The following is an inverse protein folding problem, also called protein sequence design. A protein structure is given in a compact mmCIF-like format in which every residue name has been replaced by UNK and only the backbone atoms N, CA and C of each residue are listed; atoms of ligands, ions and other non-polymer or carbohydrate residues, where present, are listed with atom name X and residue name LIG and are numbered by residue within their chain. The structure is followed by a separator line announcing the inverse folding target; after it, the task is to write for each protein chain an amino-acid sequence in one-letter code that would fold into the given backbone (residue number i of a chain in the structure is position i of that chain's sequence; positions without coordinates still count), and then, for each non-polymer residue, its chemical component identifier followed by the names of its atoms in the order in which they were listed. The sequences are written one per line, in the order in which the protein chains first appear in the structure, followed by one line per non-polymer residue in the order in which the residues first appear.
data_IF_760012206025
#
_entry.id   IF_760012206025
#
_cell.length_a   1.000
_cell.length_b   1.000
_cell.length_c   1.000
_cell.angle_alpha   90.00
_cell.angle_beta   90.00
_cell.angle_gamma   90.00
#
_symmetry.space_group_name_H-M   'P 1'
#
loop_
_entity.id
_entity.type
_entity.pdbx_description
1 polymer ?
#
# COMPACT_ATOMS: atom_id res chain seq x y z
N UNK A 1 -38.36 -51.72 -59.34
CA UNK A 1 -37.69 -50.28 -58.00
C UNK A 1 -38.34 -50.51 -56.78
N UNK A 2 -37.33 -51.56 -55.67
CA UNK A 2 -37.98 -51.91 -54.81
C UNK A 2 -37.38 -52.58 -53.56
N UNK A 3 -36.95 -52.60 -52.66
CA UNK A 3 -36.05 -53.22 -51.41
C UNK A 3 -36.81 -55.18 -51.25
N UNK A 4 -35.59 -55.84 -51.16
CA UNK A 4 -35.72 -56.95 -50.26
C UNK A 4 -34.39 -57.38 -50.00
N UNK A 5 -33.65 -57.24 -48.97
CA UNK A 5 -33.27 -57.97 -47.54
C UNK A 5 -32.58 -59.85 -48.46
N UNK A 6 -31.72 -59.46 -47.92
CA UNK A 6 -30.92 -60.94 -47.16
C UNK A 6 -29.94 -61.12 -45.87
N UNK A 7 -30.22 -61.01 -45.41
CA UNK A 7 -29.14 -61.64 -43.63
C UNK A 7 -28.32 -62.91 -43.80
N UNK A 8 -27.36 -62.93 -43.07
CA UNK A 8 -26.66 -64.08 -43.20
C UNK A 8 -25.40 -64.33 -43.74
N UNK A 9 -24.14 -63.92 -43.69
CA UNK A 9 -23.24 -64.50 -43.13
C UNK A 9 -22.30 -63.91 -42.13
N UNK A 10 -22.19 -63.90 -41.11
CA UNK A 10 -21.05 -63.98 -39.93
C UNK A 10 -21.05 -64.44 -38.84
N UNK A 11 -20.88 -66.04 -38.62
CA UNK A 11 -20.39 -66.10 -37.32
C UNK A 11 -19.44 -67.62 -37.74
N UNK A 12 -18.23 -66.92 -37.96
CA UNK A 12 -17.15 -67.91 -37.88
C UNK A 12 -15.88 -66.93 -38.19
N UNK A 13 -15.47 -66.32 -37.35
CA UNK A 13 -14.09 -65.58 -37.16
C UNK A 13 -14.20 -64.40 -35.69
N UNK A 14 -14.26 -65.21 -34.88
CA UNK A 14 -14.63 -64.26 -33.20
C UNK A 14 -13.79 -65.00 -32.59
N UNK A 15 -11.98 -65.76 -33.09
CA UNK A 15 -11.74 -66.84 -32.26
C UNK A 15 -10.09 -66.08 -32.27
N UNK A 16 -9.68 -65.20 -33.25
CA UNK A 16 -7.84 -64.34 -33.58
C UNK A 16 -7.88 -63.21 -33.19
N UNK A 17 -9.07 -62.12 -32.77
CA UNK A 17 -8.82 -61.27 -33.16
C UNK A 17 -8.56 -60.42 -31.34
N UNK A 18 -8.60 -61.51 -30.21
CA UNK A 18 -9.31 -61.18 -28.88
C UNK A 18 -7.64 -61.05 -28.69
N UNK A 19 -7.03 -62.19 -29.21
CA UNK A 19 -5.22 -62.59 -28.47
C UNK A 19 -4.70 -61.21 -28.56
N UNK A 20 -4.25 -60.39 -29.99
CA UNK A 20 -3.46 -58.97 -29.95
C UNK A 20 -3.96 -57.74 -29.51
N UNK A 21 -5.38 -57.81 -29.54
CA UNK A 21 -5.78 -56.34 -28.21
C UNK A 21 -5.62 -56.60 -26.92
N UNK A 22 -5.44 -57.91 -26.41
CA UNK A 22 -4.90 -58.06 -24.45
C UNK A 22 -3.62 -57.50 -24.45
N UNK A 23 -2.82 -57.96 -25.45
CA UNK A 23 -1.13 -57.91 -25.91
C UNK A 23 -0.94 -56.14 -25.77
N UNK A 24 -1.79 -55.62 -26.95
CA UNK A 24 -1.66 -53.96 -27.06
C UNK A 24 -2.14 -52.80 -26.22
N UNK A 25 -2.81 -53.62 -25.44
CA UNK A 25 -3.20 -53.22 -23.93
C UNK A 25 -2.39 -52.85 -22.87
N UNK A 26 -1.55 -54.22 -23.06
CA UNK A 26 -0.48 -54.45 -21.69
C UNK A 26 0.89 -53.78 -21.92
N UNK A 27 1.29 -53.45 -23.23
CA UNK A 27 2.17 -52.69 -24.03
C UNK A 27 1.93 -51.76 -23.76
N UNK A 28 1.18 -50.68 -24.00
CA UNK A 28 0.72 -48.49 -23.75
C UNK A 28 0.06 -48.41 -22.17
N UNK A 29 -0.45 -49.68 -21.59
CA UNK A 29 -0.36 -49.03 -20.05
C UNK A 29 1.36 -49.27 -19.23
N UNK A 30 2.11 -50.34 -19.39
CA UNK A 30 3.56 -50.29 -19.30
C UNK A 30 3.81 -48.87 -19.77
N UNK A 31 3.84 -48.56 -21.25
CA UNK A 31 5.10 -47.37 -21.59
C UNK A 31 4.11 -46.07 -20.67
N UNK A 32 2.62 -45.80 -20.49
CA UNK A 32 2.16 -44.82 -19.73
C UNK A 32 2.93 -44.88 -18.42
N UNK A 33 2.30 -45.72 -17.44
CA UNK A 33 3.52 -46.09 -16.26
C UNK A 33 4.75 -45.36 -16.15
N UNK A 34 5.32 -45.81 -16.95
CA UNK A 34 7.09 -45.54 -17.02
C UNK A 34 7.33 -44.25 -17.68
N UNK A 35 6.47 -43.62 -18.68
CA UNK A 35 6.47 -42.15 -18.44
C UNK A 35 5.61 -40.81 -17.56
N UNK A 36 5.09 -41.86 -16.60
CA UNK A 36 4.59 -41.10 -15.77
C UNK A 36 5.45 -40.95 -14.27
N UNK A 37 6.41 -42.33 -14.31
CA UNK A 37 7.39 -42.33 -12.88
C UNK A 37 8.86 -41.66 -13.76
N UNK A 38 9.28 -41.48 -15.16
CA UNK A 38 10.31 -40.47 -15.74
C UNK A 38 9.88 -39.10 -15.41
N UNK A 39 8.71 -38.65 -15.30
CA UNK A 39 8.08 -36.83 -15.51
C UNK A 39 8.05 -37.23 -13.79
N UNK A 40 8.63 -37.54 -12.78
CA UNK A 40 8.26 -37.48 -11.27
C UNK A 40 9.28 -37.19 -10.90
N UNK A 41 10.37 -38.35 -11.85
CA UNK A 41 11.97 -37.88 -11.38
C UNK A 41 12.31 -37.09 -11.81
N UNK A 42 11.91 -36.85 -13.31
CA UNK A 42 12.14 -35.16 -13.81
C UNK A 42 11.59 -34.04 -13.07
N UNK A 43 9.98 -33.72 -12.56
CA UNK A 43 9.79 -33.20 -11.51
C UNK A 43 10.68 -32.95 -9.79
N UNK A 44 11.23 -34.35 -9.96
CA UNK A 44 12.00 -34.57 -8.64
C UNK A 44 13.60 -33.64 -8.38
N UNK A 45 14.01 -34.11 -9.61
CA UNK A 45 15.34 -33.31 -10.02
C UNK A 45 15.18 -31.98 -10.44
N UNK A 46 13.79 -31.17 -11.18
CA UNK A 46 13.91 -29.85 -11.06
C UNK A 46 13.55 -29.14 -9.84
N UNK A 47 12.66 -30.07 -8.89
CA UNK A 47 12.96 -29.45 -7.53
C UNK A 47 14.25 -29.63 -6.58
N UNK A 48 15.10 -30.44 -6.66
CA UNK A 48 16.39 -30.56 -6.23
C UNK A 48 17.20 -29.34 -6.87
N UNK A 49 17.17 -28.72 -8.08
CA UNK A 49 18.26 -27.77 -8.65
C UNK A 49 17.96 -26.78 -8.34
N UNK A 50 17.00 -25.96 -7.81
CA UNK A 50 16.25 -24.70 -7.26
C UNK A 50 16.77 -24.87 -5.71
N UNK A 51 17.91 -25.07 -5.23
CA UNK A 51 18.22 -24.59 -3.81
C UNK A 51 19.85 -24.48 -3.83
N UNK A 52 20.36 -23.83 -4.82
CA UNK A 52 21.31 -22.73 -4.55
C UNK A 52 20.99 -21.31 -4.93
N UNK A 53 20.14 -20.64 -4.27
CA UNK A 53 20.46 -18.98 -3.76
C UNK A 53 21.64 -19.18 -2.84
N UNK A 54 22.70 -17.97 -3.50
CA UNK A 54 23.50 -17.58 -3.16
C UNK A 54 23.38 -16.81 -2.22
N UNK A 55 23.64 -16.81 -0.53
CA UNK A 55 23.51 -16.07 0.52
C UNK A 55 23.54 -15.06 0.70
N UNK A 56 22.87 -13.96 0.22
CA UNK A 56 23.19 -12.60 -0.08
C UNK A 56 23.66 -12.00 1.94
N UNK A 57 25.02 -11.99 1.47
CA UNK A 57 25.81 -11.58 2.81
C UNK A 57 25.82 -10.11 3.13
N UNK A 58 24.44 -9.36 3.29
CA UNK A 58 24.02 -8.69 4.27
C UNK A 58 22.44 -8.41 4.71
N UNK A 59 22.86 -8.22 6.21
CA UNK A 59 21.63 -8.67 6.81
C UNK A 59 21.83 -9.97 7.58
N UNK A 60 22.52 -10.13 8.50
CA UNK A 60 22.78 -10.66 9.87
C UNK A 60 22.54 -9.56 11.23
N UNK A 61 21.48 -9.86 11.17
CA UNK A 61 20.66 -9.57 12.79
C UNK A 61 20.06 -10.39 13.19
N UNK A 62 20.86 -10.35 14.68
CA UNK A 62 20.66 -12.20 15.57
C UNK A 62 19.57 -12.62 15.52
N UNK A 63 19.34 -13.91 15.97
CA UNK A 63 18.19 -14.80 16.07
C UNK A 63 17.75 -14.67 16.99
N UNK A 64 16.94 -13.61 17.91
CA UNK A 64 16.89 -13.20 19.33
C UNK A 64 15.68 -13.06 19.77
N UNK A 65 14.78 -13.00 19.22
CA UNK A 65 13.38 -12.83 19.54
C UNK A 65 12.05 -13.50 18.60
N UNK A 66 11.58 -14.32 19.10
CA UNK A 66 10.56 -14.99 17.63
C UNK A 66 9.02 -14.02 18.04
N UNK A 67 9.06 -13.77 16.87
CA UNK A 67 7.82 -12.93 16.54
C UNK A 67 6.62 -13.88 16.28
N UNK A 68 5.50 -13.17 16.83
CA UNK A 68 4.29 -14.30 16.82
C UNK A 68 3.52 -13.10 16.15
N UNK A 69 2.64 -14.47 15.31
CA UNK A 69 1.56 -13.78 14.15
C UNK A 69 0.42 -14.21 14.93
N UNK A 70 -0.70 -13.48 15.38
CA UNK A 70 -2.25 -13.25 15.40
C UNK A 70 -2.84 -13.09 14.57
N UNK A 71 -3.19 -14.24 13.72
CA UNK A 71 -4.58 -13.41 12.82
C UNK A 71 -5.32 -12.73 13.42
N UNK A 72 -6.47 -11.65 12.68
CA UNK A 72 -7.65 -11.10 13.22
C UNK A 72 -8.84 -12.47 12.56
N UNK A 73 -9.99 -11.99 13.15
CA UNK A 73 -11.03 -12.75 12.31
C UNK A 73 -11.52 -12.50 11.25
N UNK A 74 -10.77 -10.76 10.79
CA UNK A 74 -11.43 -10.02 9.49
C UNK A 74 -10.20 -10.79 8.81
N UNK A 75 -9.11 -11.39 8.70
CA UNK A 75 -8.00 -11.61 7.90
C UNK A 75 -6.56 -10.93 7.93
N UNK A 76 -6.79 -9.61 8.57
CA UNK A 76 -5.60 -9.22 8.83
C UNK A 76 -4.33 -10.18 10.32
N UNK A 77 -3.80 -9.25 10.73
CA UNK A 77 -2.80 -9.99 12.14
C UNK A 77 -1.92 -8.79 12.57
N UNK A 78 -2.15 -9.29 13.60
CA UNK A 78 -1.25 -8.39 14.60
C UNK A 78 0.07 -9.05 14.78
N UNK A 79 1.21 -8.62 14.81
CA UNK A 79 2.28 -8.87 15.58
C UNK A 79 2.66 -8.12 16.57
N UNK A 80 3.31 -9.53 17.58
CA UNK A 80 4.04 -9.32 18.51
C UNK A 80 4.84 -9.79 18.91
N UNK A 81 6.14 -9.40 20.01
CA UNK A 81 6.87 -10.53 20.43
C UNK A 81 6.59 -12.06 21.43
N UNK A 82 7.03 -12.64 20.89
CA UNK A 82 6.42 -14.21 21.85
C UNK A 82 6.36 -14.32 23.05
N UNK A 83 5.54 -14.35 23.90
CA UNK A 83 5.17 -14.60 25.13
C UNK A 83 5.93 -15.17 26.37
N UNK A 84 6.94 -15.85 25.81
CA UNK A 84 7.92 -16.29 26.62
C UNK A 84 8.78 -15.75 27.87
N UNK A 85 8.33 -15.46 29.26
CA UNK A 85 8.39 -14.77 30.74
C UNK A 85 8.01 -13.30 30.87
N UNK A 86 7.37 -12.65 29.61
CA UNK A 86 7.52 -11.19 29.27
C UNK A 86 6.18 -10.85 30.85
N UNK A 87 7.04 -9.73 31.41
CA UNK A 87 5.65 -9.07 32.39
C UNK A 87 5.30 -7.72 32.00
N UNK A 88 5.60 -7.64 30.61
CA UNK A 88 5.39 -5.77 29.93
C UNK A 88 4.39 -6.33 28.83
N UNK A 89 3.20 -5.63 28.82
CA UNK A 89 2.32 -5.51 27.51
C UNK A 89 2.71 -4.40 26.80
N UNK A 90 2.66 -4.60 24.97
CA UNK A 90 3.51 -3.43 24.52
C UNK A 90 1.94 -2.36 24.49
N UNK A 91 2.47 -1.15 24.89
CA UNK A 91 1.62 0.51 24.72
C UNK A 91 1.59 1.16 23.50
N UNK A 92 2.29 0.53 22.56
CA UNK A 92 2.51 1.63 21.03
C UNK A 92 2.33 0.60 20.03
N UNK A 93 0.43 0.71 19.71
CA UNK A 93 0.45 0.56 18.23
C UNK A 93 0.75 0.98 16.99
N UNK A 94 1.57 0.32 16.17
CA UNK A 94 1.66 0.85 14.92
C UNK A 94 1.11 -0.03 13.44
N UNK A 95 0.17 1.30 13.28
CA UNK A 95 -0.89 0.41 12.04
C UNK A 95 -0.30 0.65 11.00
N UNK A 96 0.13 -0.40 10.52
CA UNK A 96 0.44 -0.50 8.25
C UNK A 96 -0.89 -0.74 7.28
N UNK A 97 -0.62 0.36 6.67
CA UNK A 97 -1.63 0.45 5.63
C UNK A 97 -1.35 0.25 4.43
N UNK A 98 -1.51 -0.53 3.69
CA UNK A 98 -1.30 -0.87 2.47
C UNK A 98 -1.34 -0.32 1.03
N UNK A 99 -1.42 -0.19 0.11
CA UNK A 99 -1.49 0.34 -1.88
C UNK A 99 -2.34 -0.17 -2.17
N UNK A 100 -2.23 0.07 -3.11
CA UNK A 100 -3.55 -0.63 -4.45
C UNK A 100 -2.86 -1.71 -4.63
N UNK A 101 -4.18 -2.38 -4.92
CA UNK A 101 -3.91 -3.63 -4.81
C UNK A 101 -2.94 -4.91 -4.08
N UNK A 102 -3.01 -4.11 -2.60
CA UNK A 102 -2.07 -4.69 -2.05
C UNK A 102 -2.50 -5.41 -0.73
N UNK A 103 -2.52 -6.04 0.31
CA UNK A 103 -2.73 -6.73 1.54
C UNK A 103 -2.26 -6.49 2.50
N UNK A 104 -2.31 -7.04 4.01
CA UNK A 104 -1.32 -6.93 5.21
C UNK A 104 0.01 -7.48 4.90
N UNK A 105 -0.29 -8.94 4.09
CA UNK A 105 0.41 -9.84 3.83
C UNK A 105 2.09 -8.82 3.38
N UNK A 106 1.72 -7.79 2.86
CA UNK A 106 2.73 -6.48 2.20
C UNK A 106 3.90 -6.72 3.55
N UNK A 107 3.14 -5.93 4.32
CA UNK A 107 3.38 -5.56 5.48
C UNK A 107 4.47 -6.63 6.64
N UNK A 108 4.00 -7.92 6.07
CA UNK A 108 4.37 -9.38 7.10
C UNK A 108 6.34 -9.13 7.45
N UNK A 109 7.06 -8.64 6.50
CA UNK A 109 8.63 -8.96 6.73
C UNK A 109 8.57 -7.45 7.42
N UNK A 110 8.07 -6.07 7.14
CA UNK A 110 7.96 -5.11 7.90
C UNK A 110 7.76 -5.05 9.67
N UNK A 111 6.33 -5.20 9.65
CA UNK A 111 6.13 -5.61 11.07
C UNK A 111 6.97 -6.92 11.90
N UNK A 112 7.64 -8.05 11.38
CA UNK A 112 8.15 -8.73 11.84
C UNK A 112 9.75 -8.03 12.23
N UNK A 113 10.15 -7.20 11.35
CA UNK A 113 11.49 -6.03 12.21
C UNK A 113 11.34 -5.39 12.92
N UNK A 114 10.15 -4.61 13.10
CA UNK A 114 9.83 -3.74 14.01
C UNK A 114 9.47 -4.41 15.60
N UNK A 115 9.09 -5.74 15.28
CA UNK A 115 8.89 -6.38 16.54
C UNK A 115 9.98 -6.98 17.15
N UNK A 116 10.77 -7.25 16.31
CA UNK A 116 12.14 -7.98 16.47
C UNK A 116 13.33 -6.22 17.44
N UNK A 117 13.01 -5.10 16.46
CA UNK A 117 13.67 -3.80 16.99
C UNK A 117 13.13 -3.66 18.09
N UNK A 118 11.80 -3.74 19.29
CA UNK A 118 10.74 -3.10 19.59
C UNK A 118 10.24 -4.08 20.17
N UNK A 119 11.01 -5.18 20.96
CA UNK A 119 9.83 -6.44 21.44
C UNK A 119 8.92 -6.06 22.24
N UNK A 120 9.28 -4.90 23.47
CA UNK A 120 8.24 -4.64 24.60
C UNK A 120 7.68 -3.81 24.60
N UNK A 121 7.66 -2.62 23.29
CA UNK A 121 7.06 -1.42 23.27
C UNK A 121 5.60 -1.71 22.06
N UNK A 122 5.81 -2.52 20.93
CA UNK A 122 4.97 -2.17 19.94
C UNK A 122 4.02 -3.52 19.53
N UNK A 123 3.31 -2.81 19.49
CA UNK A 123 1.69 -3.96 18.76
C UNK A 123 2.03 -3.51 17.19
N UNK A 124 2.48 -3.88 16.42
CA UNK A 124 2.12 -3.86 14.83
C UNK A 124 0.76 -4.68 14.45
N UNK A 125 0.11 -3.86 13.84
CA UNK A 125 -1.25 -4.39 13.10
C UNK A 125 -0.86 -4.25 11.75
N UNK A 126 -1.34 -4.89 11.01
CA UNK A 126 -1.20 -5.26 9.55
C UNK A 126 -2.74 -4.95 9.52
N UNK A 127 -3.37 -3.80 8.76
CA UNK A 127 -4.68 -3.98 8.24
C UNK A 127 -5.04 -4.44 7.12
N UNK A 128 -6.38 -4.96 7.08
CA UNK A 128 -6.62 -6.16 5.78
C UNK A 128 -8.23 -4.88 5.40
N UNK A 129 -8.77 -4.22 6.06
CA UNK A 129 -9.64 -3.40 5.89
C UNK A 129 -9.87 -3.19 4.03
N UNK A 130 -8.73 -2.68 3.31
CA UNK A 130 -8.97 -2.49 1.92
C UNK A 130 -7.67 -3.42 1.25
N UNK A 131 -7.85 -4.45 1.28
CA UNK A 131 -7.08 -5.57 0.74
C UNK A 131 -8.01 -5.90 -0.95
N UNK A 132 -7.14 -5.90 -1.64
CA UNK A 132 -6.95 -6.08 -2.95
C UNK A 132 -8.12 -5.22 -4.16
N UNK A 133 -9.47 -5.85 -4.52
CA UNK A 133 -10.32 -5.10 -4.85
C UNK A 133 -11.32 -4.01 -4.05
N UNK A 134 -11.06 -4.14 -2.93
CA UNK A 134 -11.34 -3.37 -2.22
C UNK A 134 -10.58 -1.97 -2.29
N UNK A 135 -9.55 -1.87 -2.43
CA UNK A 135 -8.86 -1.05 -2.66
C UNK A 135 -8.95 0.36 -4.19
N UNK A 136 -10.34 -0.40 -4.76
CA UNK A 136 -11.07 0.39 -5.78
C UNK A 136 -12.30 1.35 -5.26
N UNK A 137 -12.52 1.38 -3.82
CA UNK A 137 -13.59 2.04 -3.27
C UNK A 137 -13.99 3.71 -3.01
N UNK A 138 -13.01 3.76 -2.89
CA UNK A 138 -12.35 5.57 -2.82
C UNK A 138 -11.80 6.00 -1.55
N UNK A 139 -10.65 6.65 -1.09
CA UNK A 139 -9.36 6.74 -0.05
C UNK A 139 -10.65 7.41 0.85
N UNK A 140 -12.12 7.89 0.55
CA UNK A 140 -12.82 7.71 2.19
C UNK A 140 -13.25 6.81 2.45
N UNK A 141 -13.88 5.63 1.88
CA UNK A 141 -14.65 4.39 2.10
C UNK A 141 -13.40 3.77 2.95
N UNK A 142 -12.73 3.92 2.20
CA UNK A 142 -11.41 2.97 2.37
C UNK A 142 -10.75 3.54 4.11
N UNK A 143 -10.82 5.03 4.19
CA UNK A 143 -10.38 5.57 5.44
C UNK A 143 -11.05 5.40 6.51
N UNK A 144 -12.74 5.31 6.69
CA UNK A 144 -14.00 5.05 7.06
C UNK A 144 -13.49 3.85 7.69
N UNK A 145 -13.21 2.66 6.80
CA UNK A 145 -12.85 0.92 6.97
C UNK A 145 -11.81 1.45 8.24
N UNK A 146 -10.91 1.74 7.47
CA UNK A 146 -9.18 1.75 8.61
C UNK A 146 -9.78 2.11 9.45
N UNK A 147 -10.32 3.10 9.83
CA UNK A 147 -10.54 3.88 11.23
C UNK A 147 -11.61 3.28 12.21
N UNK A 148 -12.60 2.47 11.63
CA UNK A 148 -13.34 1.74 12.38
C UNK A 148 -12.33 -0.50 12.64
N UNK A 149 -11.57 -0.15 11.78
CA UNK A 149 -10.62 -1.45 12.10
C UNK A 149 -9.48 -1.34 13.47
N UNK A 150 -8.80 0.30 13.50
CA UNK A 150 -8.17 0.80 14.57
C UNK A 150 -9.04 0.62 15.67
N UNK A 151 -9.97 1.23 15.65
CA UNK A 151 -10.95 1.10 16.90
C UNK A 151 -10.94 -0.26 17.72
N UNK A 152 -11.43 -1.05 16.69
CA UNK A 152 -11.39 -2.76 17.19
C UNK A 152 -10.27 -2.89 17.63
N UNK A 153 -9.47 -2.72 17.19
CA UNK A 153 -7.89 -3.17 17.50
C UNK A 153 -7.72 -2.51 19.22
N UNK A 154 -7.48 -0.97 19.43
CA UNK A 154 -7.92 -0.32 20.42
C UNK A 154 -8.55 -0.72 21.22
N UNK A 155 -9.64 -1.00 21.39
CA UNK A 155 -10.69 -1.97 22.19
C UNK A 155 -10.22 -3.31 22.45
N UNK A 156 -9.75 -4.32 21.94
CA UNK A 156 -9.52 -5.41 22.17
C UNK A 156 -7.75 -5.26 23.11
N UNK A 157 -6.82 -4.53 23.20
CA UNK A 157 -5.62 -4.39 23.29
C UNK A 157 -5.39 -2.59 24.78
N UNK A 158 -6.64 -2.77 26.03
CA UNK A 158 -6.41 -1.41 26.86
C UNK A 158 -5.19 -1.04 27.05
N UNK A 159 -4.66 -1.60 26.81
CA UNK A 159 -2.77 -0.84 27.85
C UNK A 159 -2.33 -0.45 26.66
N UNK A 160 -3.01 0.41 25.48
CA UNK A 160 -1.97 1.00 24.22
C UNK A 160 -2.07 2.36 25.45
N UNK A 161 -1.51 3.03 24.56
CA UNK A 161 -1.59 4.55 25.44
C UNK A 161 -1.22 5.26 23.68
N UNK A 162 -0.24 4.72 23.00
CA UNK A 162 0.64 5.56 21.82
C UNK A 162 -0.10 5.16 20.30
N UNK A 163 -0.09 5.56 19.42
CA UNK A 163 -0.61 5.01 18.06
C UNK A 163 0.99 6.07 16.93
N UNK A 164 0.92 5.04 15.86
CA UNK A 164 1.88 5.55 14.71
C UNK A 164 0.93 4.90 13.37
N UNK A 165 0.82 5.60 12.42
CA UNK A 165 0.37 5.39 11.21
C UNK A 165 1.92 5.01 10.46
N UNK A 166 2.20 4.10 9.54
CA UNK A 166 2.82 3.72 8.37
C UNK A 166 2.29 3.27 6.96
N UNK A 167 2.09 4.55 6.48
CA UNK A 167 0.77 3.86 5.00
C UNK A 167 2.34 4.14 3.89
N UNK A 168 1.81 3.29 2.91
CA UNK A 168 2.28 2.62 1.57
C UNK A 168 1.40 2.90 0.19
N UNK A 169 1.76 3.94 -0.39
CA UNK A 169 1.27 4.17 -1.87
C UNK A 169 -0.02 4.92 -1.39
N UNK A 170 -1.14 4.28 -1.71
CA UNK A 170 -2.39 4.48 -1.08
C UNK A 170 -2.65 4.69 -0.08
N UNK A 171 -2.32 3.83 0.44
CA UNK A 171 -2.29 3.46 1.87
C UNK A 171 -2.22 4.81 2.76
N UNK A 172 -0.94 6.04 2.43
CA UNK A 172 -0.47 6.80 3.21
C UNK A 172 -1.90 8.18 3.13
N UNK A 173 -2.79 7.60 2.10
CA UNK A 173 -3.88 8.72 2.03
C UNK A 173 -4.81 8.19 2.62
N UNK A 174 -5.52 6.77 2.78
CA UNK A 174 -6.56 6.16 3.50
C UNK A 174 -6.10 6.30 5.02
N UNK A 175 -5.13 6.18 5.50
CA UNK A 175 -4.13 6.78 6.48
C UNK A 175 -4.65 8.15 7.08
N UNK A 176 -4.04 8.82 6.11
CA UNK A 176 -4.83 10.70 6.33
C UNK A 176 -6.20 10.43 6.64
N UNK A 177 -6.87 9.76 6.13
CA UNK A 177 -8.85 10.14 5.73
C UNK A 177 -9.32 9.63 7.46
N UNK A 178 -8.48 8.75 7.57
CA UNK A 178 -8.65 7.49 8.79
C UNK A 178 -8.24 8.54 9.90
N UNK A 179 -7.08 8.74 10.34
CA UNK A 179 -6.77 9.79 11.29
C UNK A 179 -7.71 11.30 11.62
N UNK A 180 -8.35 11.67 10.44
CA UNK A 180 -9.28 12.56 10.61
C UNK A 180 -10.84 12.13 11.31
N UNK A 181 -11.01 11.10 10.83
CA UNK A 181 -12.61 10.32 10.93
C UNK A 181 -12.07 10.35 12.32
N UNK A 182 -11.10 9.71 13.49
CA UNK A 182 -10.76 9.26 14.39
C UNK A 182 -10.64 10.45 15.29
N UNK A 183 -10.23 11.36 14.51
CA UNK A 183 -10.39 12.76 15.64
C UNK A 183 -11.57 13.18 15.73
N UNK A 184 -12.64 13.33 15.00
CA UNK A 184 -13.29 13.66 14.92
C UNK A 184 -14.60 12.65 15.65
N UNK A 185 -14.44 11.67 16.07
CA UNK A 185 -14.78 10.86 16.92
C UNK A 185 -14.42 11.01 18.38
N UNK A 186 -13.11 11.19 18.57
CA UNK A 186 -12.75 11.53 19.84
C UNK A 186 -13.37 13.11 20.16
N UNK A 187 -13.43 14.15 19.34
CA UNK A 187 -14.11 15.15 19.94
C UNK A 187 -15.59 14.93 19.98
N UNK A 188 -16.35 14.50 19.13
CA UNK A 188 -17.95 14.09 19.59
C UNK A 188 -17.90 13.27 20.85
N UNK A 189 -17.11 12.41 21.51
CA UNK A 189 -16.82 12.08 22.58
C UNK A 189 -17.06 12.71 23.90
N UNK A 190 -15.97 13.76 23.92
CA UNK A 190 -15.53 14.95 24.82
C UNK A 190 -16.65 15.47 24.72
N UNK A 191 -17.02 16.01 23.88
CA UNK A 191 -18.31 17.12 24.05
C UNK A 191 -19.85 16.64 24.55
N UNK A 192 -20.24 15.09 24.80
CA UNK A 192 -21.22 14.32 25.22
C UNK A 192 -20.38 14.41 27.27
N UNK A 193 -19.62 14.04 27.52
CA UNK A 193 -19.04 14.39 28.67
C UNK A 193 -18.71 15.40 29.55
N UNK A 194 -18.83 16.56 28.49
CA UNK A 194 -18.47 17.87 29.28
C UNK A 194 -19.94 18.64 29.81
N UNK A 195 -21.30 18.49 29.20
CA UNK A 195 -22.25 18.91 29.44
C UNK A 195 -22.95 18.41 30.80
N UNK A 196 -21.75 18.38 32.08
CA UNK A 196 -22.13 18.20 33.22
C UNK A 196 -21.73 18.90 34.46
N UNK A 197 -20.68 19.74 33.92
CA UNK A 197 -19.36 20.39 34.85
C UNK A 197 -18.90 22.26 34.31
N UNK A 198 -19.10 22.69 35.84
CA UNK A 198 -19.54 24.33 35.75
C UNK A 198 -17.97 24.75 34.98
N UNK A 199 -18.46 25.66 34.18
CA UNK A 199 -17.49 26.59 33.00
C UNK A 199 -16.73 27.52 33.85
N UNK A 200 -15.35 27.34 34.44
CA UNK A 200 -14.54 28.54 35.09
C UNK A 200 -13.46 28.06 34.47
N UNK A 201 -13.02 29.18 33.44
CA UNK A 201 -11.62 29.58 33.50
C UNK A 201 -10.47 29.11 33.13
N UNK A 202 -9.46 28.94 31.78
CA UNK A 202 -8.49 28.89 31.71
C UNK A 202 -7.75 29.84 30.57
N UNK A 203 -7.28 30.54 30.84
CA UNK A 203 -6.82 31.62 29.80
C UNK A 203 -5.56 30.72 29.13
N UNK A 204 -5.62 32.18 27.86
CA UNK A 204 -4.36 32.08 26.74
C UNK A 204 -3.22 31.63 27.36
N UNK A 205 -2.56 30.43 27.18
CA UNK A 205 -1.37 30.30 26.45
C UNK A 205 -1.32 29.66 25.06
N UNK A 206 -0.31 29.21 24.19
CA UNK A 206 -0.27 28.48 23.02
C UNK A 206 -0.13 27.25 23.48
N UNK A 207 -1.00 26.47 24.01
CA UNK A 207 -1.19 25.11 24.22
C UNK A 207 -1.14 24.94 22.72
N UNK A 208 0.19 23.43 22.09
CA UNK A 208 -0.08 22.63 21.46
C UNK A 208 -1.19 21.54 21.21
N UNK A 209 -1.98 21.84 20.12
CA UNK A 209 -3.68 20.54 20.53
C UNK A 209 -3.37 19.34 20.75
N UNK A 210 -4.22 19.45 22.25
CA UNK A 210 -3.48 18.52 23.10
C UNK A 210 -5.02 17.42 22.48
N UNK A 211 -4.55 16.36 21.63
CA UNK A 211 -5.68 16.08 21.30
C UNK A 211 -5.39 14.32 20.98
N UNK A 212 -6.37 13.20 21.26
CA UNK A 212 -6.16 12.05 20.85
C UNK A 212 -6.45 11.54 19.10
N UNK A 213 -6.14 10.45 19.06
CA UNK A 213 -6.39 9.52 17.79
C UNK A 213 -7.03 8.26 18.33
N UNK A 214 -7.94 7.70 17.94
CA UNK A 214 -9.03 6.86 19.03
C UNK A 214 -8.16 6.78 20.33
N UNK A 215 -8.46 7.95 21.30
CA UNK A 215 -8.51 7.95 22.98
C UNK A 215 -6.30 7.97 23.06
N UNK A 216 -6.06 6.92 22.05
CA UNK A 216 -4.55 6.98 22.22
C UNK A 216 -3.67 8.82 21.62
N UNK A 217 -2.45 8.77 22.36
CA UNK A 217 -1.44 9.73 22.05
C UNK A 217 -0.49 9.37 20.95
N UNK A 218 -0.83 9.97 19.30
CA UNK A 218 -0.50 10.44 18.00
C UNK A 218 1.05 10.85 18.24
N UNK A 219 1.97 9.69 17.60
CA UNK A 219 3.37 9.47 17.58
C UNK A 219 3.84 10.15 16.25
N UNK A 220 4.03 8.93 15.11
CA UNK A 220 4.33 8.97 13.99
C UNK A 220 3.68 8.71 13.01
N UNK A 221 3.87 9.55 12.12
CA UNK A 221 3.23 9.61 10.96
C UNK A 221 3.55 9.47 9.68
N UNK A 222 4.08 8.68 9.21
CA UNK A 222 5.23 7.99 7.93
C UNK A 222 4.38 7.50 6.54
N UNK A 223 5.07 8.14 5.79
CA UNK A 223 4.33 7.67 4.41
C UNK A 223 5.77 7.04 3.62
N UNK A 224 4.98 6.32 2.57
CA UNK A 224 6.35 5.88 1.48
C UNK A 224 5.56 5.85 0.05
N UNK A 225 6.07 6.47 -0.70
CA UNK A 225 5.83 6.80 -2.07
C UNK A 225 4.73 7.17 -2.17
N UNK A 226 3.40 7.69 -1.47
CA UNK A 226 2.20 8.00 -1.14
C UNK A 226 1.96 9.58 -2.35
N UNK A 227 1.04 9.28 -3.12
CA UNK A 227 0.49 10.49 -4.11
C UNK A 227 -0.15 11.60 -3.58
N UNK A 228 0.59 12.26 -2.43
CA UNK A 228 -0.16 13.23 -1.82
C UNK A 228 -1.16 14.06 -2.75
N UNK A 229 -0.13 14.71 -3.59
CA UNK A 229 -0.97 15.52 -4.56
C UNK A 229 -1.90 15.09 -5.34
N UNK A 230 -1.58 13.72 -5.73
CA UNK A 230 -2.58 13.20 -6.47
C UNK A 230 -1.29 12.63 -7.92
N UNK A 231 -1.97 12.22 -8.91
CA UNK A 231 -1.02 11.48 -9.92
C UNK A 231 -0.84 12.15 -11.40
N UNK A 232 -1.99 13.12 -11.29
CA UNK A 232 -2.12 14.00 -12.64
C UNK A 232 -1.08 15.04 -12.87
N UNK A 233 -0.04 14.98 -13.39
CA UNK A 233 0.68 16.07 -13.74
C UNK A 233 2.01 15.84 -13.99
N UNK A 234 2.64 14.94 -13.36
CA UNK A 234 4.09 14.31 -13.84
C UNK A 234 3.71 14.08 -15.67
N UNK A 235 4.97 14.29 -16.16
CA UNK A 235 5.27 13.39 -17.93
C UNK A 235 5.03 12.16 -17.66
N UNK A 236 3.61 11.68 -17.79
CA UNK A 236 3.79 10.01 -17.04
C UNK A 236 2.61 10.14 -17.76
N UNK A 237 2.68 9.90 -18.92
CA UNK A 237 1.51 9.20 -19.94
C UNK A 237 1.38 7.70 -19.58
N UNK A 238 2.93 7.26 -19.08
CA UNK A 238 3.38 5.90 -18.91
C UNK A 238 3.07 5.62 -17.75
N UNK A 239 2.53 6.22 -16.60
CA UNK A 239 1.95 5.47 -15.41
C UNK A 239 0.73 4.84 -15.54
N UNK A 240 -0.23 4.93 -16.76
CA UNK A 240 -1.27 4.58 -16.80
C UNK A 240 -1.06 3.43 -17.25
N UNK A 241 0.14 3.53 -18.87
CA UNK A 241 -0.11 2.42 -19.05
C UNK A 241 0.57 0.97 -17.22
N UNK A 242 1.49 1.41 -16.64
CA UNK A 242 2.16 0.98 -15.98
C UNK A 242 0.88 -0.04 -14.52
N UNK A 243 -0.25 0.83 -14.28
CA UNK A 243 -0.75 0.70 -13.48
C UNK A 243 -1.77 -0.18 -14.13
N UNK A 244 -2.26 0.15 -15.68
CA UNK A 244 -3.13 -0.94 -16.02
C UNK A 244 -2.62 -1.96 -16.39
N UNK A 245 -0.73 -1.87 -16.53
CA UNK A 245 -0.18 -3.07 -16.48
C UNK A 245 -0.09 -4.12 -15.37
N UNK A 246 -0.40 -3.69 -14.15
CA UNK A 246 -0.25 -4.46 -13.07
C UNK A 246 -1.66 -4.46 -12.88
N UNK A 247 -2.92 -3.84 -12.69
CA UNK A 247 -4.10 -4.53 -13.10
C UNK A 247 -4.29 -5.75 -14.58
N UNK A 248 -3.69 -6.18 -15.13
CA UNK A 248 -3.60 -6.70 -16.37
C UNK A 248 -3.29 -8.05 -15.79
N UNK A 249 -1.86 -8.06 -15.24
CA UNK A 249 -1.11 -8.92 -14.69
C UNK A 249 -1.49 -9.53 -13.67
N UNK A 250 -2.01 -8.86 -12.98
CA UNK A 250 -3.35 -9.58 -11.61
C UNK A 250 -4.17 -10.26 -11.82
N UNK A 251 -4.84 -9.93 -12.87
CA UNK A 251 -6.43 -10.49 -13.23
C UNK A 251 -6.14 -11.75 -13.83
N UNK A 252 -6.11 -12.72 -13.23
CA UNK A 252 -6.27 -13.98 -14.11
C UNK A 252 -7.15 -14.06 -15.70
N UNK A 253 -8.18 -13.27 -15.64
CA UNK A 253 -8.84 -13.10 -17.09
C UNK A 253 -8.60 -12.46 -18.03
N UNK A 254 -7.78 -11.35 -17.73
CA UNK A 254 -7.44 -10.68 -18.55
C UNK A 254 -6.19 -11.06 -19.89
N UNK A 255 -5.13 -12.01 -19.37
CA UNK A 255 -4.35 -12.56 -20.07
C UNK A 255 -4.49 -12.54 -22.10
N UNK A 256 -5.79 -12.23 -22.31
CA UNK A 256 -6.53 -12.90 -23.56
C UNK A 256 -6.33 -12.02 -24.54
N UNK A 257 -6.69 -10.36 -24.12
CA UNK A 257 -7.38 -9.15 -25.34
C UNK A 257 -6.40 -8.75 -25.73
N UNK A 258 -5.92 -8.28 -26.86
CA UNK A 258 -5.40 -7.24 -27.76
C UNK A 258 -4.50 -6.32 -27.54
N UNK A 259 -4.01 -6.38 -28.60
CA UNK A 259 -2.26 -5.81 -29.06
C UNK A 259 -2.41 -4.09 -29.00
N UNK A 260 -1.15 -3.47 -29.31
CA UNK A 260 -0.98 -2.23 -28.76
C UNK A 260 -1.20 -1.39 -29.87
N UNK A 261 -2.38 -0.61 -29.69
CA UNK A 261 -2.85 0.53 -30.73
C UNK A 261 -3.29 1.74 -30.15
N UNK A 262 -2.78 3.04 -29.80
CA UNK A 262 -3.34 4.53 -29.35
C UNK A 262 -3.78 4.24 -28.18
N UNK A 263 -2.95 4.63 -26.97
CA UNK A 263 -2.90 4.83 -25.60
C UNK A 263 -3.14 6.54 -24.96
N UNK A 264 -3.72 7.33 -26.04
CA UNK A 264 -4.06 8.65 -24.55
C UNK A 264 -5.71 8.82 -24.62
N UNK A 265 -6.29 7.68 -25.74
CA UNK A 265 -7.96 7.65 -24.79
C UNK A 265 -8.18 6.16 -24.24
N UNK A 266 -7.06 6.09 -23.86
CA UNK A 266 -7.04 4.68 -22.90
C UNK A 266 -6.87 5.19 -21.23
N UNK A 267 -6.16 6.42 -21.36
CA UNK A 267 -5.63 7.16 -20.25
C UNK A 267 -6.65 8.11 -19.65
N UNK A 268 -7.65 8.18 -20.26
CA UNK A 268 -8.58 9.00 -19.53
C UNK A 268 -10.30 7.98 -19.02
N UNK A 269 -9.50 6.29 -19.89
CA UNK A 269 -10.60 5.38 -19.11
C UNK A 269 -9.89 4.47 -18.01
N UNK A 270 -9.07 4.82 -17.67
CA UNK A 270 -8.11 4.05 -16.92
C UNK A 270 -8.47 4.34 -15.34
N UNK A 271 -8.68 5.82 -14.88
CA UNK A 271 -9.10 6.35 -13.78
C UNK A 271 -10.62 5.47 -13.06
N UNK A 272 -11.27 5.06 -14.44
CA UNK A 272 -12.85 4.56 -14.14
C UNK A 272 -12.21 2.94 -13.75
N UNK A 273 -11.11 2.42 -14.30
CA UNK A 273 -10.62 1.15 -14.22
C UNK A 273 -10.69 0.68 -12.70
N UNK A 274 -10.10 2.07 -12.17
CA UNK A 274 -9.48 2.12 -10.38
C UNK A 274 -10.66 2.58 -9.56
N UNK A 275 -11.89 2.23 -10.25
CA UNK A 275 -13.45 2.94 -9.84
C UNK A 275 -13.35 4.52 -8.91
N UNK A 276 -13.59 4.39 -7.82
CA UNK A 276 -13.91 5.70 -7.39
C UNK A 276 -12.25 5.80 -6.92
N UNK A 277 -11.57 5.53 -6.08
CA UNK A 277 -9.97 5.86 -6.21
C UNK A 277 -9.26 6.18 -7.35
N UNK A 278 -9.57 5.45 -8.19
CA UNK A 278 -8.90 6.44 -9.29
C UNK A 278 -9.51 7.69 -9.82
N UNK A 279 -10.40 7.74 -9.42
CA UNK A 279 -10.94 9.63 -9.75
C UNK A 279 -10.58 10.51 -8.61
N UNK A 280 -10.41 9.90 -7.61
CA UNK A 280 -9.48 10.66 -6.23
C UNK A 280 -7.57 10.89 -6.53
N UNK A 281 -7.47 9.87 -7.11
CA UNK A 281 -5.70 10.41 -7.87
C UNK A 281 -5.84 10.97 -8.82
N UNK A 282 -6.70 10.67 -9.52
CA UNK A 282 -6.66 12.18 -11.12
C UNK A 282 -7.40 13.01 -10.51
N UNK A 283 -7.96 13.68 -9.42
CA UNK A 283 -8.25 14.66 -9.05
C UNK A 283 -9.82 14.91 -10.38
N UNK A 284 -10.33 13.90 -10.51
CA UNK A 284 -11.45 13.90 -11.20
C UNK A 284 -12.81 13.82 -10.60
N UNK A 285 -12.67 13.58 -9.70
CA UNK A 285 -14.13 13.49 -8.54
C UNK A 285 -14.51 14.69 -8.64
N UNK A 286 -15.98 14.87 -8.13
CA UNK A 286 -16.98 15.57 -8.68
C UNK A 286 -18.09 15.19 -7.50
N UNK A 287 -17.84 14.64 -6.48
CA UNK A 287 -19.10 14.63 -5.13
C UNK A 287 -20.17 15.79 -4.76
N UNK A 288 -20.48 15.60 -5.66
CA UNK A 288 -22.27 16.91 -5.13
C UNK A 288 -21.98 18.36 -5.22
N UNK A 289 -20.86 18.50 -6.44
CA UNK A 289 -20.05 20.21 -6.23
C UNK A 289 -19.12 20.49 -5.59
N UNK A 290 -18.93 19.60 -4.29
CA UNK A 290 -17.31 19.29 -3.56
C UNK A 290 -16.25 19.35 -4.86
N UNK A 291 -15.30 20.51 -4.28
CA UNK A 291 -13.83 20.45 -4.84
C UNK A 291 -13.18 18.61 -4.62
N UNK A 292 -12.45 18.15 -5.72
CA UNK A 292 -11.84 17.25 -5.11
C UNK A 292 -11.50 16.44 -3.77
N UNK A 293 -11.19 15.21 -3.71
CA UNK A 293 -11.33 15.10 -2.14
C UNK A 293 -9.67 15.07 -1.95
N UNK A 294 -8.87 14.90 -2.51
CA UNK A 294 -7.07 15.50 -2.06
C UNK A 294 -7.28 16.87 -2.06
N UNK A 295 -7.83 17.57 -2.66
CA UNK A 295 -7.60 19.15 -2.16
C UNK A 295 -8.33 19.31 -1.25
N UNK A 296 -9.64 18.46 -0.85
CA UNK A 296 -10.19 18.74 0.73
C UNK A 296 -9.68 18.20 1.75
N UNK A 297 -8.94 17.23 1.68
CA UNK A 297 -8.18 16.81 2.57
C UNK A 297 -6.53 17.27 2.92
N UNK A 298 -6.49 18.73 2.65
CA UNK A 298 -5.03 19.63 2.27
C UNK A 298 -5.19 20.96 3.54
N UNK A 299 -7.03 20.97 4.02
CA UNK A 299 -7.35 21.86 4.15
C UNK A 299 -8.81 21.70 5.82
N UNK A 300 -8.68 22.04 6.74
CA UNK A 300 -9.98 21.33 7.65
C UNK A 300 -10.87 22.04 7.19
N UNK A 301 -12.50 21.04 7.29
CA UNK A 301 -13.55 21.53 6.97
C UNK A 301 -14.53 21.29 8.67
N UNK A 302 -15.51 21.79 7.99
CA UNK A 302 -16.31 21.45 9.19
C UNK A 302 -17.00 20.18 9.59
N UNK A 303 -17.04 19.52 8.72
CA UNK A 303 -16.84 18.01 8.89
C UNK A 303 -15.67 17.19 9.21
N UNK A 304 -14.45 17.27 8.81
CA UNK A 304 -13.40 16.66 9.16
C UNK A 304 -12.30 17.65 8.97
N UNK A 305 -11.26 17.72 10.17
CA UNK A 305 -10.11 18.28 10.36
C UNK A 305 -8.78 17.66 10.10
N UNK A 306 -8.42 17.15 8.88
CA UNK A 306 -7.37 16.86 8.33
C UNK A 306 -6.03 17.71 8.62
N UNK A 307 -6.16 18.42 8.66
CA UNK A 307 -4.73 19.50 8.85
C UNK A 307 -4.50 19.30 10.65
N UNK A 308 -5.79 19.85 11.15
CA UNK A 308 -5.55 19.55 12.75
C UNK A 308 -5.50 18.21 12.98
N UNK A 309 -6.02 17.06 12.69
CA UNK A 309 -5.75 15.30 13.49
C UNK A 309 -4.04 15.37 12.75
N UNK A 310 -3.37 15.70 11.61
CA UNK A 310 -2.56 15.38 10.95
C UNK A 310 -1.25 16.20 12.38
N UNK A 311 -1.40 17.54 12.59
CA UNK A 311 -0.81 17.87 13.49
C UNK A 311 -0.54 17.69 14.83
N UNK A 312 -1.26 16.89 15.35
CA UNK A 312 -1.25 15.78 16.60
C UNK A 312 -0.17 15.00 16.65
N UNK A 313 0.23 14.74 15.24
CA UNK A 313 1.43 13.81 15.57
C UNK A 313 2.61 14.59 15.77
N UNK A 314 3.44 13.77 16.89
CA UNK A 314 4.98 14.34 17.24
C UNK A 314 5.92 14.37 15.74
N UNK A 315 5.76 13.74 15.17
CA UNK A 315 6.22 13.39 14.25
C UNK A 315 6.02 12.83 12.49
N UNK A 316 6.26 13.63 11.46
CA UNK A 316 5.67 13.46 10.21
C UNK A 316 6.88 13.15 9.04
N UNK A 317 6.68 12.09 8.83
CA UNK A 317 7.77 11.78 7.54
C UNK A 317 7.22 11.39 6.58
N UNK A 318 8.06 11.66 5.12
CA UNK A 318 7.49 11.24 3.98
C UNK A 318 8.84 10.37 3.44
N UNK A 319 8.41 9.23 3.00
CA UNK A 319 10.01 8.59 2.22
C UNK A 319 9.35 8.97 0.77
N UNK A 320 9.98 8.94 -0.22
CA UNK A 320 9.86 9.41 -1.38
C UNK A 320 10.75 8.86 -2.38
N UNK A 321 10.73 8.13 -3.40
CA UNK A 321 11.63 7.76 -4.49
C UNK A 321 12.17 8.95 -5.36
N UNK A 322 13.81 8.58 -5.08
CA UNK A 322 14.05 9.94 -6.43
C UNK A 322 14.01 9.64 -7.40
N UNK A 323 14.21 8.63 -7.50
CA UNK A 323 14.05 7.32 -9.18
C UNK A 323 13.69 6.12 -9.61
N UNK A 324 13.09 6.08 -10.49
CA UNK A 324 12.38 4.50 -10.92
C UNK A 324 10.95 4.53 -10.35
N UNK A 325 10.74 5.33 -9.86
CA UNK A 325 9.21 5.61 -9.46
C UNK A 325 8.22 5.93 -10.54
N UNK A 326 7.86 5.37 -11.33
CA UNK A 326 6.37 5.07 -12.21
C UNK A 326 5.10 5.10 -11.80
N UNK A 327 4.79 5.69 -10.75
CA UNK A 327 3.44 4.98 -10.22
C UNK A 327 3.18 6.64 -8.97
N UNK A 328 4.46 7.29 -8.28
CA UNK A 328 4.00 8.57 -7.91
C UNK A 328 5.10 9.22 -8.10
N UNK A 329 5.31 10.29 -8.33
CA UNK A 329 6.13 11.25 -8.71
C UNK A 329 6.68 11.77 -7.46
N UNK A 330 7.79 12.12 -7.27
CA UNK A 330 8.92 12.13 -6.23
C UNK A 330 8.19 13.76 -5.64
N UNK A 331 7.85 14.91 -6.00
CA UNK A 331 7.42 16.09 -6.13
C UNK A 331 5.96 15.70 -5.01
N UNK A 332 5.42 14.70 -5.47
CA UNK A 332 4.21 14.69 -4.94
C UNK A 332 4.42 13.82 -3.51
N UNK A 333 5.22 12.71 -3.86
CA UNK A 333 5.59 11.90 -2.47
C UNK A 333 6.48 12.52 -1.53
N UNK A 334 7.27 13.58 -1.96
CA UNK A 334 8.06 14.17 -0.90
C UNK A 334 7.24 15.37 -0.64
N UNK A 335 6.53 15.90 -0.65
CA UNK A 335 5.85 17.14 -0.58
C UNK A 335 6.51 18.49 -0.62
N UNK A 336 7.25 18.25 -1.81
CA UNK A 336 8.24 19.14 -2.67
C UNK A 336 7.92 19.93 -4.27
N UNK A 337 7.96 21.13 -4.40
CA UNK A 337 8.03 21.34 -5.43
C UNK A 337 8.79 21.17 -6.41
N UNK A 338 8.40 21.31 -7.32
CA UNK A 338 9.58 20.64 -8.61
C UNK A 338 11.17 21.21 -8.44
N UNK A 339 10.71 22.09 -8.15
CA UNK A 339 11.91 23.16 -8.35
C UNK A 339 12.94 23.21 -6.78
N UNK A 340 12.22 22.73 -6.08
CA UNK A 340 12.61 22.61 -4.77
C UNK A 340 13.34 21.18 -4.15
N UNK A 341 13.23 20.13 -5.73
CA UNK A 341 13.82 18.39 -5.57
C UNK A 341 15.40 18.95 -5.69
N UNK A 342 15.90 18.05 -4.88
CA UNK A 342 17.56 17.84 -4.50
C UNK A 342 18.29 17.72 -5.98
N UNK A 343 19.52 18.31 -6.17
CA UNK A 343 19.57 17.79 -7.44
C UNK A 343 20.59 16.60 -7.43
N UNK A 344 19.83 15.66 -8.31
CA UNK A 344 20.51 14.73 -8.16
C UNK A 344 22.00 13.95 -8.13
N UNK A 345 22.71 15.13 -9.11
CA UNK A 345 23.97 15.06 -8.55
C UNK A 345 24.79 15.18 -6.84
N UNK A 346 24.20 15.86 -6.55
CA UNK A 346 24.41 15.91 -4.60
C UNK A 346 24.11 15.13 -4.19
N UNK A 347 23.62 14.26 -4.30
CA UNK A 347 23.03 12.99 -3.47
C UNK A 347 23.84 12.41 -2.72
N UNK A 348 24.23 12.20 -1.46
CA UNK A 348 25.09 11.74 -0.44
C UNK A 348 24.52 10.09 -0.03
N UNK A 349 25.14 9.36 -0.82
CA UNK A 349 25.01 7.44 0.28
C UNK A 349 25.21 7.77 1.12
N UNK A 350 23.70 7.42 2.75
CA UNK A 350 23.90 7.57 4.07
C UNK A 350 24.92 5.83 4.29
N UNK A 351 25.97 5.95 4.88
CA UNK A 351 26.20 5.18 5.16
C UNK A 351 26.14 4.42 5.95
N UNK A 352 25.12 4.08 6.75
CA UNK A 352 23.97 2.91 7.03
C UNK A 352 22.98 2.19 6.75
N UNK A 353 22.85 2.93 5.35
CA UNK A 353 21.67 3.07 4.45
C UNK A 353 22.09 3.33 3.23
N UNK A 354 22.06 2.61 2.39
CA UNK A 354 23.30 2.74 1.38
C UNK A 354 22.19 3.35 0.06
N UNK A 355 20.93 3.00 0.43
CA UNK A 355 19.82 3.49 -0.49
C UNK A 355 18.91 4.83 -0.12
N UNK A 356 19.39 5.34 1.01
CA UNK A 356 18.58 6.59 1.41
C UNK A 356 20.01 7.46 0.79
N UNK A 357 19.03 8.53 0.08
CA UNK A 357 20.40 9.66 -0.78
C UNK A 357 20.30 11.03 -0.67
N UNK A 358 19.09 11.39 0.46
CA UNK A 358 18.99 12.68 0.78
C UNK A 358 18.50 12.61 2.38
N UNK A 359 18.00 13.26 2.83
CA UNK A 359 17.33 13.39 4.14
C UNK A 359 17.26 14.67 5.25
N UNK A 360 16.34 15.57 4.36
CA UNK A 360 16.21 16.62 5.21
C UNK A 360 15.56 16.29 6.46
N UNK A 361 15.57 16.56 7.92
CA UNK A 361 15.30 16.99 8.79
C UNK A 361 14.41 18.48 8.93
N UNK A 362 13.30 18.24 9.93
CA UNK A 362 12.43 19.49 9.83
C UNK A 362 13.34 20.66 10.36
N UNK A 363 13.62 21.43 9.62
CA UNK A 363 13.05 22.82 10.02
C UNK A 363 11.94 23.75 9.92
N UNK A 364 12.07 24.27 10.67
CA UNK A 364 10.51 25.51 11.08
C UNK A 364 10.40 26.14 9.58
N UNK A 365 9.02 26.01 9.30
CA UNK A 365 9.36 26.64 7.91
C UNK A 365 9.00 28.27 7.94
N UNK A 366 10.15 28.86 6.94
CA UNK A 366 10.25 30.22 6.49
C UNK A 366 9.39 30.62 5.66
N UNK A 367 8.60 31.60 5.78
CA UNK A 367 7.45 32.28 5.44
C UNK A 367 7.23 32.04 3.77
N UNK A 368 5.91 31.18 3.14
CA UNK A 368 6.34 31.28 1.55
C UNK A 368 6.73 32.66 0.85
N UNK A 369 7.77 32.77 0.25
CA UNK A 369 7.89 33.85 -1.07
C UNK A 369 6.95 32.91 -1.68
N UNK A 370 6.46 34.69 -2.12
CA UNK A 370 5.32 34.63 -3.47
C UNK A 370 6.27 34.84 -4.83
N UNK A 371 5.93 33.29 -5.73
CA UNK A 371 6.27 33.07 -6.50
C UNK A 371 5.45 33.61 -7.74
N UNK A 372 4.96 34.48 -8.97
CA UNK A 372 4.82 34.57 -9.99
C UNK A 372 4.63 34.19 -11.26
N UNK A 373 4.00 33.13 -11.60
CA UNK A 373 3.72 32.62 -13.06
C UNK A 373 2.67 32.49 -13.75
N UNK A 374 2.80 32.98 -14.95
CA UNK A 374 1.50 33.01 -16.06
C UNK A 374 2.22 31.63 -17.14
N UNK A 375 1.12 30.78 -17.12
CA UNK A 375 0.94 30.93 -18.37
C UNK A 375 -0.69 29.40 -18.93
N UNK A 376 -1.19 29.14 -19.49
CA UNK A 376 -2.51 28.22 -20.11
C UNK A 376 -2.97 27.73 -19.23
N UNK A 377 -4.52 27.62 -19.85
CA UNK A 377 -5.73 27.84 -19.25
C UNK A 377 -6.25 26.20 -18.77
N UNK A 378 -6.04 25.01 -19.60
CA UNK A 378 -6.83 23.80 -18.68
C UNK A 378 -5.05 23.27 -17.72
N UNK A 379 -4.18 23.72 -18.26
CA UNK A 379 -3.06 22.99 -17.06
C UNK A 379 -3.37 24.12 -16.00
N UNK A 380 -3.27 24.98 -16.08
CA UNK A 380 -3.27 25.99 -14.69
C UNK A 380 -4.27 25.41 -13.86
N UNK A 381 -5.36 25.10 -13.57
CA UNK A 381 -6.62 24.81 -12.52
C UNK A 381 -5.51 23.54 -12.35
N UNK A 382 -5.05 22.43 -12.57
CA UNK A 382 -4.52 21.44 -11.89
C UNK A 382 -3.16 21.66 -11.27
N UNK A 383 -2.46 22.53 -11.52
CA UNK A 383 -1.27 22.82 -11.15
C UNK A 383 -1.56 23.73 -9.97
N UNK A 384 -3.00 24.84 -9.92
CA UNK A 384 -3.16 25.28 -8.74
C UNK A 384 -3.75 24.74 -7.96
N UNK A 385 -4.07 23.36 -8.12
CA UNK A 385 -5.11 22.56 -7.21
C UNK A 385 -3.67 21.98 -6.11
N UNK A 386 -2.60 21.46 -6.93
CA UNK A 386 -1.32 20.66 -6.58
C UNK A 386 -0.24 21.74 -5.67
N UNK A 387 -0.45 22.89 -6.39
CA UNK A 387 -0.05 24.41 -5.21
C UNK A 387 -0.92 24.49 -4.05
N UNK A 388 -2.74 24.25 -4.15
CA UNK A 388 -2.78 24.50 -3.19
C UNK A 388 -3.01 23.50 -1.88
N UNK A 389 -2.86 22.27 -2.69
CA UNK A 389 -2.75 21.17 -1.41
C UNK A 389 -1.49 20.96 -0.75
N UNK A 390 -0.32 21.42 -1.45
CA UNK A 390 1.12 21.12 -1.36
C UNK A 390 0.71 22.40 -0.19
N UNK A 391 0.74 23.76 -0.58
CA UNK A 391 0.60 24.86 0.67
C UNK A 391 0.05 24.25 1.98
N UNK A 392 -0.94 23.44 1.75
CA UNK A 392 -1.79 22.93 2.98
C UNK A 392 -1.22 22.11 3.91
N UNK A 393 -0.35 21.02 3.33
CA UNK A 393 0.23 19.74 3.91
C UNK A 393 1.89 20.41 4.22
N UNK A 394 2.38 21.47 4.10
CA UNK A 394 3.52 22.17 4.24
C UNK A 394 3.41 23.19 5.51
N UNK A 395 2.00 23.44 5.68
CA UNK A 395 1.55 24.18 6.89
C UNK A 395 2.29 23.31 7.52
N UNK A 396 2.64 22.02 8.50
CA UNK A 396 2.99 21.06 9.35
C UNK A 396 4.47 20.93 8.78
N UNK A 397 5.72 20.69 9.41
CA UNK A 397 6.84 20.02 9.72
C UNK A 397 6.62 19.20 9.27
N UNK A 398 7.45 18.18 8.00
CA UNK A 398 7.93 17.29 7.55
C UNK A 398 9.01 16.50 7.31
N UNK A 399 8.96 15.79 7.92
CA UNK A 399 10.83 15.21 7.71
C UNK A 399 10.63 14.51 6.34
N UNK A 400 11.67 14.38 5.26
CA UNK A 400 11.36 13.75 4.58
C UNK A 400 12.83 13.26 3.70
N UNK A 401 12.62 11.84 3.19
CA UNK A 401 13.54 11.04 3.38
C UNK A 401 13.43 10.48 1.53
N UNK A 402 14.58 10.63 0.80
CA UNK A 402 14.56 10.41 -0.68
C UNK A 402 15.45 9.23 -0.63
N UNK A 403 14.60 8.19 -1.37
CA UNK A 403 15.75 6.86 -1.57
C UNK A 403 15.77 6.65 -3.27
N UNK A 404 16.69 5.87 -3.40
CA UNK A 404 17.10 5.46 -4.60
C UNK A 404 18.10 3.98 -4.58
N UNK A 405 17.61 3.13 -5.92
CA UNK A 405 17.73 1.90 -5.66
C UNK A 405 18.31 1.97 -6.81
N UNK A 406 19.38 3.10 -7.43
CA UNK A 406 20.11 3.16 -8.32
C UNK A 406 21.40 2.02 -7.81
N UNK A 407 21.85 1.24 -8.80
CA UNK A 407 22.53 0.17 -8.75
C UNK A 407 22.31 -1.09 -8.52
N UNK A 408 20.81 -1.27 -7.69
CA UNK A 408 20.06 -2.55 -7.41
C UNK A 408 18.99 -2.92 -8.80
N UNK A 409 18.71 -4.36 -8.77
CA UNK A 409 17.27 -4.80 -9.39
C UNK A 409 16.58 -4.36 -9.28
N UNK A 410 15.91 -3.95 -7.95
CA UNK A 410 15.30 -3.40 -6.69
C UNK A 410 14.49 -2.13 -7.87
N UNK A 411 15.60 -1.51 -8.52
CA UNK A 411 14.70 -0.65 -9.48
C UNK A 411 13.57 -0.62 -9.92
N UNK A 412 13.01 -1.82 -10.44
CA UNK A 412 12.16 -2.03 -11.14
C UNK A 412 11.30 -2.03 -10.60
N UNK A 413 11.45 -2.37 -8.90
CA UNK A 413 10.00 -2.74 -8.16
C UNK A 413 10.08 -1.45 -7.26
N UNK A 414 10.93 -0.04 -7.64
CA UNK A 414 11.31 1.10 -6.75
C UNK A 414 10.01 1.09 -5.41
N UNK A 415 9.33 1.28 -6.56
CA UNK A 415 7.73 1.89 -5.57
C UNK A 415 7.16 0.82 -4.29
N UNK A 416 6.97 -0.43 -4.58
CA UNK A 416 6.76 -1.57 -3.49
C UNK A 416 8.25 -1.51 -2.66
N UNK A 417 9.52 -1.72 -3.16
CA UNK A 417 10.75 -1.85 -2.31
C UNK A 417 10.88 -0.89 -1.16
N UNK A 418 10.71 0.29 -1.80
CA UNK A 418 10.78 1.69 -0.54
C UNK A 418 10.31 1.00 0.89
N UNK A 419 9.00 0.12 0.92
CA UNK A 419 8.84 -0.32 2.49
C UNK A 419 9.69 -1.03 3.07
N UNK A 420 10.67 -1.83 2.53
CA UNK A 420 11.92 -2.13 3.01
C UNK A 420 13.01 -1.60 3.66
N UNK A 421 12.62 -0.40 3.44
CA UNK A 421 13.72 0.96 4.00
C UNK A 421 13.41 1.68 4.91
N UNK A 422 12.35 1.48 5.80
CA UNK A 422 11.15 1.21 7.00
C UNK A 422 12.14 0.86 7.93
#
# INVERSE_FOLDING_TARGET
MGSMEMENMRAETVGEEKVDQEKQMGLEENNLSNQSIKNKEIRKQKKRRYRFIPRFGCMRLDDGVPAAEQPDAAGGFDVAAGCNGRNHLPTHLVVMVNGIIGSAQNWRYAAKQFVKAYPDDVLVHCSESNSSMLTFDGVDVMGKRLADEVISVVNSHPNLQKISFVGHSLGGLIARYAIAELHRRDLMTKSGEENGEDESHKSSLEEKPKGNIAGLEPVNFITCATPHLGSRGHKQENNIITILFIILQTVPRFQFFCGFYSMEKVASRASWLLGRTGRHLFLSDCDEGKPPLLLRMSSDSEDLKFISALQLFKRRVAYSNAQFDHLVGWSSASLRRRNELPKRRSLLKNVKYPHIVNEEKSYTANAPQEVSLKAKVARRRTTEMEETMLRGLTRLSWERVDVSFKGSMQRLLAHNTIQACL
#
